data_IF_489403628236
#
_entry.id   IF_489403628236
#
_cell.length_a   1.000
_cell.length_b   1.000
_cell.length_c   1.000
_cell.angle_alpha   90.00
_cell.angle_beta   90.00
_cell.angle_gamma   90.00
#
_symmetry.space_group_name_H-M   'P 1'
#
loop_
_entity.id
_entity.type
_entity.pdbx_description
1 polymer ?
#
# COMPACT_ATOMS: atom_id res chain seq x y z
N UNK A 1 97.74 28.89 15.86
CA UNK A 1 98.65 27.78 16.66
C UNK A 1 97.87 26.85 16.63
N UNK A 2 98.58 25.57 15.98
CA UNK A 2 97.95 24.32 16.01
C UNK A 2 96.58 23.78 16.13
N UNK A 3 95.95 23.08 14.91
CA UNK A 3 96.41 21.42 13.98
C UNK A 3 95.39 21.04 13.51
N UNK A 4 96.20 20.66 12.64
CA UNK A 4 95.80 19.31 11.66
C UNK A 4 94.59 18.64 11.88
N UNK A 5 93.53 17.64 11.18
CA UNK A 5 94.35 16.81 10.25
C UNK A 5 92.89 16.20 9.56
N UNK A 6 92.10 16.03 8.44
CA UNK A 6 92.67 15.01 7.88
C UNK A 6 92.83 13.94 8.04
N UNK A 7 92.36 13.19 7.71
CA UNK A 7 91.72 12.63 5.75
C UNK A 7 90.90 11.03 5.86
N UNK A 8 90.23 10.91 4.84
CA UNK A 8 89.95 10.08 3.83
C UNK A 8 89.29 8.50 4.59
N UNK A 9 88.16 8.30 3.99
CA UNK A 9 87.94 6.25 3.81
C UNK A 9 86.94 6.76 2.73
N UNK A 10 86.98 5.90 1.75
CA UNK A 10 86.17 5.85 0.70
C UNK A 10 85.53 4.39 0.29
N UNK A 11 83.93 4.58 -0.07
CA UNK A 11 83.36 3.43 -0.94
C UNK A 11 82.31 2.52 0.16
N UNK A 12 81.42 3.14 -0.43
CA UNK A 12 80.11 2.10 -0.90
C UNK A 12 79.48 1.47 0.19
N UNK A 13 77.77 1.28 0.04
CA UNK A 13 77.05 0.38 -0.04
C UNK A 13 75.48 1.21 -0.53
N UNK A 14 74.32 0.77 -1.11
CA UNK A 14 72.83 1.86 -1.24
C UNK A 14 72.27 1.09 0.11
N UNK A 15 71.30 2.14 -0.01
CA UNK A 15 69.80 1.92 0.64
C UNK A 15 68.51 2.66 0.24
N UNK A 16 67.86 1.56 -0.23
CA UNK A 16 66.51 1.97 -0.77
C UNK A 16 65.57 2.85 -0.45
N UNK A 17 65.31 4.43 -1.38
CA UNK A 17 64.18 5.17 -1.42
C UNK A 17 63.51 4.21 -2.19
N UNK A 18 62.05 3.77 -1.32
CA UNK A 18 61.12 3.66 -1.70
C UNK A 18 59.68 4.77 -2.88
N UNK A 19 60.09 4.75 -4.02
CA UNK A 19 58.86 5.47 -4.76
C UNK A 19 57.64 5.15 -4.52
N UNK A 20 56.67 5.99 -3.95
CA UNK A 20 55.18 5.59 -3.48
C UNK A 20 54.61 5.73 -4.91
N UNK A 21 54.76 5.29 -5.70
CA UNK A 21 53.64 5.43 -6.74
C UNK A 21 52.03 5.10 -6.17
N UNK A 22 51.37 5.97 -6.17
CA UNK A 22 50.16 5.83 -5.88
C UNK A 22 49.09 4.91 -7.23
N UNK A 23 48.70 4.35 -7.82
CA UNK A 23 47.93 3.72 -8.90
C UNK A 23 46.96 4.65 -8.81
N UNK A 24 46.84 5.73 -10.00
CA UNK A 24 45.85 6.28 -10.35
C UNK A 24 45.16 5.25 -10.73
N UNK A 25 44.07 4.72 -9.66
CA UNK A 25 42.70 4.19 -10.29
C UNK A 25 42.15 5.53 -11.25
N UNK A 26 41.97 5.03 -12.58
CA UNK A 26 41.36 5.93 -13.56
C UNK A 26 40.10 5.08 -13.08
N UNK A 27 38.69 5.96 -12.44
CA UNK A 27 37.61 5.65 -13.08
C UNK A 27 37.31 5.62 -14.29
N UNK A 28 37.51 4.47 -14.85
CA UNK A 28 36.60 3.87 -15.99
C UNK A 28 35.16 4.35 -15.77
N UNK A 29 34.85 5.76 -16.03
CA UNK A 29 33.21 5.42 -16.08
C UNK A 29 32.86 4.97 -17.20
N UNK A 30 31.70 4.66 -16.83
CA UNK A 30 30.87 3.73 -17.67
C UNK A 30 30.73 4.11 -18.95
N UNK A 31 30.98 3.69 -20.17
CA UNK A 31 30.71 4.35 -21.38
C UNK A 31 29.25 3.78 -21.79
N UNK A 32 28.29 4.21 -21.14
CA UNK A 32 26.93 4.48 -21.31
C UNK A 32 27.14 5.58 -21.98
N UNK A 33 26.89 5.49 -23.45
CA UNK A 33 26.54 6.00 -24.81
C UNK A 33 25.18 7.24 -24.25
N UNK A 34 26.16 8.35 -24.01
CA UNK A 34 24.91 9.25 -23.76
C UNK A 34 24.01 9.81 -25.00
N UNK A 35 23.17 8.88 -25.19
CA UNK A 35 22.44 9.29 -26.42
C UNK A 35 21.12 10.01 -25.93
N UNK A 36 21.08 11.38 -26.26
CA UNK A 36 19.48 12.24 -26.06
C UNK A 36 18.88 11.42 -25.85
N UNK A 37 17.92 12.24 -25.53
CA UNK A 37 16.61 10.84 -24.94
C UNK A 37 15.19 11.86 -24.60
N UNK A 38 14.45 11.28 -24.67
CA UNK A 38 13.01 11.93 -24.88
C UNK A 38 12.37 11.21 -23.79
N UNK A 39 11.95 11.73 -22.49
CA UNK A 39 11.64 10.83 -21.66
C UNK A 39 9.82 11.37 -21.60
N UNK A 40 8.84 10.40 -21.92
CA UNK A 40 7.36 11.36 -21.49
C UNK A 40 6.41 9.92 -20.62
N UNK A 41 5.76 10.60 -20.27
CA UNK A 41 4.80 10.07 -19.52
C UNK A 41 3.45 10.38 -19.56
N UNK A 42 2.18 9.30 -19.74
CA UNK A 42 1.16 10.00 -19.93
C UNK A 42 0.11 8.81 -18.81
N UNK A 43 -1.02 9.46 -18.37
CA UNK A 43 -1.67 8.50 -17.37
C UNK A 43 -3.24 8.11 -18.73
N UNK A 44 -3.29 6.63 -18.47
CA UNK A 44 -4.70 6.00 -18.69
C UNK A 44 -5.73 6.19 -17.69
N UNK A 45 -7.18 5.95 -17.78
CA UNK A 45 -7.90 6.09 -16.94
C UNK A 45 -9.13 5.64 -17.37
N UNK A 46 -10.07 4.54 -16.76
CA UNK A 46 -11.11 4.49 -16.94
C UNK A 46 -11.86 4.30 -16.07
N UNK A 47 -13.37 4.97 -15.95
CA UNK A 47 -14.35 4.86 -14.88
C UNK A 47 -15.46 3.59 -15.34
N UNK A 48 -15.25 2.64 -14.56
CA UNK A 48 -16.22 1.44 -14.28
C UNK A 48 -17.18 1.21 -13.27
N UNK A 49 -18.41 1.15 -13.77
CA UNK A 49 -19.14 0.29 -12.69
C UNK A 49 -18.75 -0.64 -11.57
N UNK A 50 -18.68 -0.60 -10.13
CA UNK A 50 -18.11 -2.18 -9.72
C UNK A 50 -19.44 -3.32 -10.07
N UNK A 51 -18.21 -4.41 -9.70
CA UNK A 51 -18.96 -5.32 -9.74
C UNK A 51 -19.18 -6.22 -8.80
N UNK A 52 -18.53 -6.21 -7.52
CA UNK A 52 -18.27 -6.72 -6.35
C UNK A 52 -18.50 -5.48 -5.58
N UNK A 53 -18.77 -5.83 -4.18
CA UNK A 53 -18.14 -5.47 -2.87
C UNK A 53 -17.80 -6.51 -2.09
N UNK A 54 -16.61 -5.41 -1.13
CA UNK A 54 -16.19 -6.12 0.29
C UNK A 54 -16.30 -5.72 1.55
N UNK A 55 -16.89 -6.24 2.02
CA UNK A 55 -17.77 -5.57 3.48
C UNK A 55 -16.87 -6.07 4.49
N UNK A 56 -16.43 -5.37 5.40
CA UNK A 56 -15.13 -5.77 6.47
C UNK A 56 -16.11 -5.56 7.82
N UNK A 57 -16.27 -6.88 8.46
CA UNK A 57 -17.22 -6.72 10.00
C UNK A 57 -16.10 -6.96 11.25
N UNK A 58 -16.65 -6.69 12.11
CA UNK A 58 -16.00 -7.35 12.67
C UNK A 58 -16.64 -7.63 14.72
N UNK A 59 -16.64 -8.92 14.89
CA UNK A 59 -17.26 -9.25 16.44
C UNK A 59 -16.36 -8.83 17.37
N UNK A 60 -16.78 -8.49 18.30
CA UNK A 60 -15.83 -7.82 19.26
C UNK A 60 -16.80 -8.16 20.89
N UNK A 61 -15.62 -8.98 21.64
CA UNK A 61 -16.86 -9.17 23.01
C UNK A 61 -15.62 -8.82 23.88
N UNK A 62 -16.11 -8.16 25.04
CA UNK A 62 -15.04 -7.94 26.52
C UNK A 62 -15.71 -8.49 27.92
N UNK A 63 -14.82 -8.82 28.78
CA UNK A 63 -14.96 -9.92 29.92
C UNK A 63 -13.73 -9.69 30.61
N UNK A 64 -13.82 -10.42 31.58
CA UNK A 64 -12.82 -10.79 32.99
C UNK A 64 -11.66 -11.93 32.36
N UNK A 65 -12.11 -12.86 31.84
CA UNK A 65 -11.68 -14.09 31.35
C UNK A 65 -11.47 -14.39 30.38
N UNK A 66 -10.50 -14.54 29.72
CA UNK A 66 -10.66 -14.61 28.43
C UNK A 66 -11.15 -15.75 27.62
N UNK A 67 -11.02 -17.37 28.49
CA UNK A 67 -11.83 -18.05 27.79
C UNK A 67 -13.53 -17.90 27.70
N UNK A 68 -14.30 -17.50 28.38
CA UNK A 68 -15.32 -16.91 28.38
C UNK A 68 -15.11 -16.05 26.94
N UNK A 69 -15.11 -14.81 27.20
CA UNK A 69 -14.97 -14.34 26.17
C UNK A 69 -14.53 -14.88 24.46
N UNK A 70 -13.58 -14.85 24.47
CA UNK A 70 -13.03 -16.12 23.21
C UNK A 70 -14.52 -17.07 22.80
N UNK A 71 -15.20 -17.89 23.61
CA UNK A 71 -16.04 -18.82 23.06
C UNK A 71 -17.27 -17.88 23.32
N UNK A 72 -18.19 -16.76 23.88
CA UNK A 72 -18.55 -15.94 23.41
C UNK A 72 -18.54 -15.45 22.09
N UNK A 73 -17.24 -14.62 21.41
CA UNK A 73 -16.72 -14.37 20.47
C UNK A 73 -17.36 -15.32 19.46
N UNK A 74 -16.34 -16.35 19.22
CA UNK A 74 -16.69 -17.57 18.37
C UNK A 74 -18.34 -17.87 18.32
N UNK A 75 -19.21 -18.21 18.89
CA UNK A 75 -20.30 -17.96 19.03
C UNK A 75 -21.22 -17.35 18.18
N UNK A 76 -21.22 -15.85 18.62
CA UNK A 76 -21.28 -14.46 17.75
C UNK A 76 -21.04 -14.53 16.49
N UNK A 77 -19.64 -15.00 16.35
CA UNK A 77 -19.01 -15.42 14.89
C UNK A 77 -19.81 -16.38 13.95
N UNK A 78 -20.25 -17.93 14.41
CA UNK A 78 -20.68 -18.37 14.08
C UNK A 78 -22.00 -18.21 13.69
N UNK A 79 -22.78 -17.57 14.51
CA UNK A 79 -23.78 -16.79 13.88
C UNK A 79 -24.03 -15.79 12.81
N UNK A 80 -22.84 -14.86 12.48
CA UNK A 80 -22.68 -14.28 11.72
C UNK A 80 -22.09 -15.41 10.29
N UNK A 81 -21.82 -16.07 9.99
CA UNK A 81 -21.43 -17.12 9.13
C UNK A 81 -22.70 -17.89 8.63
N UNK A 82 -22.94 -17.91 9.46
CA UNK A 82 -24.34 -19.11 9.27
C UNK A 82 -25.23 -17.84 8.51
N UNK A 83 -25.73 -16.76 8.37
CA UNK A 83 -26.26 -15.64 7.79
C UNK A 83 -25.73 -15.03 6.93
N UNK A 84 -24.57 -15.15 6.53
CA UNK A 84 -23.82 -15.30 5.25
C UNK A 84 -24.49 -16.24 3.90
N UNK A 85 -24.08 -17.74 4.95
CA UNK A 85 -24.48 -18.75 4.27
C UNK A 85 -26.20 -18.83 3.81
N UNK A 86 -27.14 -18.14 4.25
CA UNK A 86 -28.42 -18.58 4.51
C UNK A 86 -28.56 -17.14 3.09
N UNK A 87 -27.84 -16.08 2.86
CA UNK A 87 -27.80 -14.95 1.44
C UNK A 87 -27.76 -15.32 0.58
N UNK A 88 -27.45 -16.61 0.64
CA UNK A 88 -26.48 -17.64 -0.50
C UNK A 88 -24.80 -16.97 -0.68
N UNK A 89 -23.70 -16.76 0.56
CA UNK A 89 -22.67 -16.06 -0.24
C UNK A 89 -22.20 -17.55 0.44
N UNK A 90 -21.50 -18.16 -0.51
CA UNK A 90 -19.95 -19.16 -0.21
C UNK A 90 -19.19 -18.69 0.68
N UNK A 91 -18.60 -19.49 1.47
CA UNK A 91 -17.63 -19.75 2.64
C UNK A 91 -16.00 -18.78 1.94
N UNK A 92 -15.89 -19.77 0.58
CA UNK A 92 -14.82 -19.23 -0.27
C UNK A 92 -14.74 -17.39 -0.71
N UNK A 93 -15.95 -16.63 -0.14
CA UNK A 93 -16.38 -14.79 -0.33
C UNK A 93 -15.62 -14.56 0.77
N UNK A 94 -16.04 -15.35 2.42
CA UNK A 94 -15.34 -15.18 3.74
C UNK A 94 -14.20 -15.39 3.80
N UNK A 95 -13.45 -14.38 4.28
CA UNK A 95 -12.30 -14.34 5.01
C UNK A 95 -12.05 -13.56 5.96
N UNK A 96 -11.16 -14.84 7.25
CA UNK A 96 -10.68 -13.58 8.42
C UNK A 96 -9.60 -12.94 8.22
N UNK A 97 -9.59 -11.58 8.44
CA UNK A 97 -9.07 -10.99 8.45
C UNK A 97 -7.79 -10.79 9.20
N UNK A 98 -8.41 -10.62 10.67
CA UNK A 98 -7.38 -10.61 11.99
C UNK A 98 -8.66 -11.36 12.88
N UNK A 99 -7.26 -12.03 13.53
CA UNK A 99 -7.78 -12.44 14.89
C UNK A 99 -7.19 -11.69 16.16
N UNK A 100 -7.78 -10.48 17.23
CA UNK A 100 -6.79 -9.71 18.13
C UNK A 100 -7.40 -10.28 19.27
N UNK A 101 -6.31 -10.08 20.80
CA UNK A 101 -7.23 -10.95 21.71
C UNK A 101 -6.33 -9.15 22.32
N UNK A 102 -7.00 -8.72 23.21
CA UNK A 102 -6.14 -7.12 23.67
C UNK A 102 -6.16 -7.76 25.16
N UNK A 103 -5.51 -7.55 26.36
CA UNK A 103 -5.66 -7.56 27.41
C UNK A 103 -6.30 -5.63 27.96
N UNK A 104 -6.86 -6.04 28.67
CA UNK A 104 -7.50 -4.13 28.94
C UNK A 104 -6.49 -4.39 30.89
N UNK A 105 -6.05 -3.37 30.56
CA UNK A 105 -5.82 -2.67 31.88
C UNK A 105 -6.42 -1.62 32.80
N UNK A 106 -6.39 -0.77 33.98
CA UNK A 106 -7.03 -0.18 34.24
C UNK A 106 -6.30 1.14 33.88
N UNK A 107 -7.00 2.66 33.22
CA UNK A 107 -6.41 3.82 33.35
C UNK A 107 -5.55 4.30 34.76
N UNK A 108 -4.60 4.62 34.24
CA UNK A 108 -3.06 5.22 35.13
C UNK A 108 -4.24 6.73 36.08
N UNK A 109 -3.52 6.38 37.26
CA UNK A 109 -4.09 7.34 38.22
C UNK A 109 -3.96 8.63 38.14
N UNK A 110 -5.13 10.13 37.97
CA UNK A 110 -4.69 10.84 37.55
C UNK A 110 -3.68 11.92 38.43
N UNK A 111 -3.11 11.42 39.41
CA UNK A 111 -2.01 11.81 40.34
C UNK A 111 -1.45 10.65 40.37
N UNK A 112 -0.16 11.48 40.51
CA UNK A 112 0.86 10.27 41.08
C UNK A 112 1.00 10.97 42.65
N UNK A 113 0.77 9.92 43.50
CA UNK A 113 1.08 9.64 44.88
C UNK A 113 2.42 8.72 45.38
N UNK A 114 2.93 9.18 46.28
CA UNK A 114 4.26 8.69 46.34
C UNK A 114 3.84 6.85 46.93
N UNK A 115 2.77 6.67 47.18
CA UNK A 115 2.64 5.34 47.51
C UNK A 115 2.23 4.63 46.07
N UNK A 116 2.27 4.76 45.11
CA UNK A 116 1.50 4.75 43.65
C UNK A 116 2.59 4.06 42.89
N UNK A 117 3.90 4.26 43.22
CA UNK A 117 4.97 3.58 42.59
C UNK A 117 5.01 1.40 43.15
N UNK A 118 4.28 1.43 43.94
CA UNK A 118 4.49 -0.29 44.23
C UNK A 118 3.23 -1.23 43.90
N UNK A 119 2.01 -0.15 44.03
CA UNK A 119 0.72 -0.83 43.08
C UNK A 119 0.92 -0.20 41.68
N UNK A 120 2.12 0.35 41.27
CA UNK A 120 1.56 0.73 39.75
C UNK A 120 1.80 -0.58 38.73
N UNK A 121 2.16 -1.66 38.98
CA UNK A 121 1.77 -2.47 38.12
C UNK A 121 0.47 -3.12 37.45
N UNK A 122 0.69 -2.71 36.26
CA UNK A 122 -0.67 -2.32 35.77
C UNK A 122 -1.19 -4.10 35.20
N UNK A 123 -2.38 -4.46 36.35
CA UNK A 123 -3.06 -5.85 36.76
C UNK A 123 -3.72 -5.98 34.88
N UNK A 124 -4.20 -6.80 34.42
CA UNK A 124 -5.07 -7.04 33.58
C UNK A 124 -6.50 -7.09 34.40
N UNK A 125 -7.32 -6.01 33.76
CA UNK A 125 -8.83 -6.06 34.67
C UNK A 125 -9.91 -6.78 33.48
N UNK A 126 -9.80 -7.28 32.47
CA UNK A 126 -10.18 -8.03 31.52
C UNK A 126 -9.40 -8.32 30.02
N UNK A 127 -10.08 -9.09 29.75
CA UNK A 127 -10.10 -9.40 28.07
C UNK A 127 -10.96 -8.51 26.99
N UNK A 128 -10.32 -8.04 25.74
CA UNK A 128 -11.73 -7.55 24.58
C UNK A 128 -10.53 -8.94 23.56
N UNK A 129 -11.82 -9.36 22.75
CA UNK A 129 -11.52 -10.12 22.01
C UNK A 129 -12.43 -9.77 20.26
N UNK A 130 -11.10 -9.28 19.18
CA UNK A 130 -12.01 -8.60 18.08
C UNK A 130 -11.06 -9.92 17.02
N UNK A 131 -12.61 -10.18 16.15
CA UNK A 131 -12.55 -11.00 15.14
C UNK A 131 -12.69 -10.23 14.16
N UNK A 132 -12.00 -9.58 13.27
CA UNK A 132 -12.49 -9.59 11.66
C UNK A 132 -12.42 -10.32 10.80
N UNK A 133 -13.72 -9.80 9.90
CA UNK A 133 -13.99 -10.91 8.60
C UNK A 133 -14.22 -9.68 7.47
N UNK A 134 -13.62 -10.35 6.07
CA UNK A 134 -13.69 -9.97 4.92
C UNK A 134 -15.15 -10.48 4.41
N UNK A 135 -16.32 -9.97 3.83
CA UNK A 135 -17.43 -10.73 3.11
C UNK A 135 -17.25 -10.24 1.49
N UNK A 136 -16.72 -11.29 0.53
CA UNK A 136 -17.09 -10.64 -0.74
C UNK A 136 -18.42 -10.82 -1.02
N UNK A 137 -19.39 -9.99 -2.12
CA UNK A 137 -20.55 -10.29 -2.44
C UNK A 137 -20.51 -9.84 -4.14
N UNK A 138 -21.31 -10.54 -4.31
CA UNK A 138 -21.23 -10.26 -6.01
C UNK A 138 -22.31 -9.72 -6.21
N UNK A 139 -23.44 -9.95 -5.36
CA UNK A 139 -24.94 -9.19 -6.11
C UNK A 139 -24.96 -8.32 -5.06
N UNK A 140 -24.97 -6.92 -5.77
CA UNK A 140 -24.56 -5.52 -5.44
C UNK A 140 -26.21 -5.05 -4.27
N UNK A 141 -27.37 -5.78 -5.45
CA UNK A 141 -28.33 -5.59 -4.51
C UNK A 141 -28.62 -6.06 -2.78
N UNK A 142 -28.10 -6.84 -2.59
CA UNK A 142 -27.99 -7.36 -1.23
C UNK A 142 -27.17 -6.99 -0.27
N UNK A 143 -26.20 -5.64 -0.63
CA UNK A 143 -25.57 -5.41 0.12
C UNK A 143 -25.93 -4.74 1.42
N UNK A 144 -26.87 -3.90 1.61
CA UNK A 144 -27.98 -3.51 1.94
C UNK A 144 -28.23 -4.21 3.52
N UNK A 145 -28.88 -5.58 2.47
CA UNK A 145 -29.95 -6.82 3.24
C UNK A 145 -28.80 -7.46 4.38
N UNK A 146 -27.14 -7.46 3.62
CA UNK A 146 -26.30 -7.64 4.36
C UNK A 146 -25.53 -7.56 5.69
N UNK A 147 -25.21 -6.05 5.44
CA UNK A 147 -25.12 -5.58 6.62
C UNK A 147 -26.04 -5.52 7.78
N UNK A 148 -27.35 -5.66 7.16
CA UNK A 148 -28.60 -5.42 8.10
C UNK A 148 -28.32 -6.66 8.99
N UNK A 149 -28.60 -7.92 8.29
CA UNK A 149 -28.40 -8.98 8.41
C UNK A 149 -27.28 -9.22 10.04
N UNK A 150 -26.28 -9.55 9.47
CA UNK A 150 -24.65 -9.52 10.07
C UNK A 150 -24.56 -8.79 11.54
N UNK A 151 -25.36 -7.24 11.33
CA UNK A 151 -25.19 -6.43 12.66
C UNK A 151 -26.05 -7.28 13.57
N UNK A 152 -27.36 -7.56 13.13
CA UNK A 152 -28.22 -8.11 14.40
C UNK A 152 -28.09 -9.22 14.77
N UNK A 153 -27.22 -10.28 13.99
CA UNK A 153 -26.92 -11.53 14.63
C UNK A 153 -25.55 -11.77 15.35
N UNK A 154 -24.48 -10.45 15.47
CA UNK A 154 -23.28 -10.67 16.22
C UNK A 154 -22.77 -9.41 16.01
N UNK A 155 -22.30 -9.22 14.72
CA UNK A 155 -21.42 -8.34 14.60
C UNK A 155 -21.51 -6.51 14.76
N UNK A 156 -21.02 -6.23 16.16
CA UNK A 156 -20.98 -5.13 16.22
C UNK A 156 -19.80 -3.97 16.11
N UNK A 157 -19.51 -4.21 14.71
CA UNK A 157 -18.30 -3.82 14.37
C UNK A 157 -17.95 -3.26 13.03
N UNK A 158 -19.00 -2.39 12.35
CA UNK A 158 -18.27 -2.18 10.97
C UNK A 158 -17.60 -1.35 10.19
N UNK A 159 -16.42 -1.66 9.77
CA UNK A 159 -15.40 -1.26 9.27
C UNK A 159 -15.58 -0.24 7.81
N UNK A 160 -16.80 -0.83 7.14
CA UNK A 160 -16.92 0.10 5.99
C UNK A 160 -17.05 -1.15 4.29
N UNK A 161 -17.75 -0.16 3.15
CA UNK A 161 -17.42 -1.17 2.30
C UNK A 161 -16.71 -0.78 0.88
N UNK A 162 -15.91 -1.61 0.43
CA UNK A 162 -14.49 -1.15 -0.73
C UNK A 162 -15.31 -2.06 -1.84
N UNK A 163 -15.13 -1.17 -3.20
CA UNK A 163 -15.91 -1.65 -4.26
C UNK A 163 -15.04 -2.07 -5.37
N UNK A 164 -15.31 -3.05 -5.92
CA UNK A 164 -13.78 -3.26 -6.58
C UNK A 164 -14.69 -4.06 -7.82
N UNK A 165 -13.84 -4.74 -8.55
CA UNK A 165 -14.22 -5.74 -9.91
C UNK A 165 -13.46 -6.87 -9.88
N UNK A 166 -14.62 -7.96 -9.97
CA UNK A 166 -14.09 -9.52 -9.98
C UNK A 166 -13.08 -9.74 -10.60
N UNK A 167 -13.24 -9.29 -11.67
CA UNK A 167 -12.06 -9.24 -13.41
C UNK A 167 -11.17 -8.55 -13.23
N UNK A 168 -10.53 -7.36 -12.80
CA UNK A 168 -9.41 -6.43 -13.21
C UNK A 168 -8.94 -6.54 -14.24
N UNK A 169 -8.34 -7.41 -14.48
CA UNK A 169 -7.35 -8.09 -15.84
C UNK A 169 -7.45 -6.85 -17.10
N UNK A 170 -8.73 -7.58 -17.53
CA UNK A 170 -8.73 -6.53 -18.97
C UNK A 170 -9.33 -4.96 -18.99
N UNK A 171 -9.51 -4.67 -17.65
CA UNK A 171 -9.83 -2.86 -17.51
C UNK A 171 -8.59 -2.82 -17.60
N UNK A 172 -7.43 -3.14 -16.52
CA UNK A 172 -5.88 -2.60 -16.14
C UNK A 172 -5.51 -2.77 -17.58
N UNK A 173 -5.33 -3.65 -17.96
CA UNK A 173 -5.28 -3.78 -19.80
C UNK A 173 -5.56 -2.68 -20.56
N UNK A 174 -6.96 -2.27 -21.28
CA UNK A 174 -6.71 -1.35 -21.58
C UNK A 174 -6.79 0.31 -21.09
N UNK A 175 -6.45 0.47 -19.75
CA UNK A 175 -6.18 1.21 -19.34
C UNK A 175 -4.22 1.53 -19.61
N UNK A 176 -3.22 0.27 -19.40
CA UNK A 176 -2.14 0.17 -19.94
C UNK A 176 -2.20 0.92 -21.48
N UNK A 177 -2.99 0.33 -22.19
CA UNK A 177 -3.08 0.79 -23.57
C UNK A 177 -3.54 1.83 -23.96
N UNK A 178 -4.39 2.41 -23.47
CA UNK A 178 -4.62 3.96 -23.27
C UNK A 178 -3.37 4.81 -22.76
N UNK A 179 -2.65 4.66 -21.77
CA UNK A 179 -1.80 5.64 -21.50
C UNK A 179 -0.65 5.31 -22.34
N UNK A 180 -0.14 3.86 -22.97
CA UNK A 180 0.94 4.11 -23.93
C UNK A 180 0.41 4.58 -25.04
N UNK A 181 -0.46 4.64 -25.82
CA UNK A 181 -1.09 5.45 -26.82
C UNK A 181 -1.04 7.04 -26.60
N UNK A 182 -1.12 7.22 -25.51
CA UNK A 182 -1.34 9.09 -25.21
C UNK A 182 0.08 9.62 -24.88
N UNK A 183 0.74 8.42 -24.28
CA UNK A 183 2.30 8.66 -24.01
C UNK A 183 3.13 8.43 -25.49
N UNK A 184 2.69 7.95 -26.73
CA UNK A 184 3.29 7.80 -27.73
C UNK A 184 2.92 9.36 -28.26
N UNK A 185 1.50 9.29 -28.81
CA UNK A 185 1.38 10.53 -29.18
C UNK A 185 1.90 11.96 -28.55
N UNK A 186 2.09 12.32 -27.48
CA UNK A 186 2.47 13.55 -26.38
C UNK A 186 4.34 13.50 -27.01
N UNK A 187 4.74 12.24 -27.25
CA UNK A 187 6.31 12.02 -27.55
C UNK A 187 6.33 12.75 -29.21
N UNK A 188 5.75 12.12 -30.01
CA UNK A 188 5.32 12.57 -31.25
C UNK A 188 5.26 13.95 -31.73
N UNK A 189 3.99 14.52 -30.86
CA UNK A 189 3.79 16.45 -30.36
C UNK A 189 5.21 16.57 -30.50
N UNK A 190 5.74 16.28 -29.05
CA UNK A 190 7.43 17.10 -28.73
C UNK A 190 8.19 16.87 -29.64
N UNK A 191 8.41 16.44 -30.15
CA UNK A 191 9.30 15.67 -31.21
C UNK A 191 8.98 16.75 -32.13
N UNK A 192 7.83 16.92 -33.17
CA UNK A 192 7.43 18.00 -34.03
C UNK A 192 8.04 19.71 -33.70
N UNK A 193 7.20 19.71 -32.51
CA UNK A 193 7.15 21.18 -31.62
C UNK A 193 8.79 21.66 -31.50
N UNK A 194 9.68 20.69 -31.35
CA UNK A 194 10.95 21.18 -30.96
C UNK A 194 12.07 20.96 -31.95
N UNK A 195 11.67 20.27 -33.16
CA UNK A 195 12.27 20.10 -34.68
C UNK A 195 13.11 18.58 -34.36
N UNK A 196 12.91 17.69 -33.82
CA UNK A 196 13.75 16.71 -33.32
C UNK A 196 12.99 14.98 -34.05
N UNK A 197 13.97 14.57 -34.55
CA UNK A 197 13.63 12.92 -34.91
C UNK A 197 13.14 12.39 -33.80
N UNK A 198 12.45 11.16 -33.80
CA UNK A 198 12.39 10.30 -32.84
C UNK A 198 12.95 9.13 -33.24
N UNK A 199 14.07 8.28 -32.58
CA UNK A 199 14.58 7.37 -33.39
C UNK A 199 14.32 5.93 -33.02
N UNK A 200 14.65 5.83 -32.02
CA UNK A 200 13.88 4.05 -31.86
C UNK A 200 13.43 4.40 -30.18
N UNK A 201 12.79 3.31 -29.54
CA UNK A 201 12.55 3.57 -27.89
C UNK A 201 13.47 2.71 -27.60
N UNK A 202 13.66 3.41 -26.29
CA UNK A 202 15.21 3.05 -25.30
C UNK A 202 14.59 2.11 -24.38
N UNK A 203 13.31 2.68 -23.77
CA UNK A 203 12.93 1.95 -22.67
C UNK A 203 11.66 2.31 -22.57
N UNK A 204 10.14 1.30 -22.02
CA UNK A 204 9.07 1.19 -21.43
C UNK A 204 9.33 1.18 -19.73
N UNK A 205 8.74 2.09 -18.91
CA UNK A 205 8.05 1.89 -17.36
C UNK A 205 6.53 2.04 -17.39
N UNK A 206 6.12 0.82 -17.03
CA UNK A 206 5.10 0.18 -16.44
C UNK A 206 4.82 0.88 -15.11
N UNK A 207 3.97 1.94 -15.00
CA UNK A 207 3.55 2.17 -13.26
C UNK A 207 2.52 1.08 -12.66
N UNK A 208 2.27 1.51 -11.87
CA UNK A 208 1.66 0.67 -10.93
C UNK A 208 0.16 0.97 -11.44
N UNK A 209 -0.88 0.20 -11.88
CA UNK A 209 -2.39 0.27 -12.11
C UNK A 209 -2.94 0.17 -11.06
N UNK A 210 -3.38 1.32 -10.51
CA UNK A 210 -4.15 1.51 -9.19
C UNK A 210 -5.89 1.56 -9.34
N UNK A 211 -6.70 1.08 -8.32
CA UNK A 211 -8.03 1.63 -8.45
C UNK A 211 -8.16 2.37 -7.29
N UNK A 212 -8.84 3.35 -7.59
CA UNK A 212 -8.76 4.35 -7.07
C UNK A 212 -10.36 5.14 -7.07
N UNK A 213 -10.74 5.19 -5.23
CA UNK A 213 -12.07 5.62 -5.43
C UNK A 213 -12.35 6.89 -6.41
N UNK A 214 -13.26 6.70 -7.34
CA UNK A 214 -13.52 8.25 -8.32
C UNK A 214 -13.72 9.64 -6.79
N UNK A 215 -12.87 10.41 -7.15
CA UNK A 215 -12.37 11.59 -6.33
C UNK A 215 -14.15 11.97 -6.75
N UNK A 216 -15.18 11.75 -6.53
CA UNK A 216 -16.46 12.38 -6.33
C UNK A 216 -16.26 12.79 -4.92
N UNK A 217 -16.79 14.04 -4.55
CA UNK A 217 -16.76 15.06 -3.50
C UNK A 217 -18.25 13.99 -2.76
N UNK A 218 -18.56 13.26 -1.82
CA UNK A 218 -18.59 12.43 -0.91
C UNK A 218 -19.25 13.54 0.23
N UNK A 219 -20.60 14.61 -0.20
CA UNK A 219 -21.03 15.12 1.21
C UNK A 219 -21.98 13.91 1.29
N UNK A 220 -21.54 13.07 2.29
CA UNK A 220 -22.12 11.93 2.89
C UNK A 220 -23.43 12.80 3.44
N UNK A 221 -24.91 12.42 3.27
CA UNK A 221 -26.17 12.64 4.12
C UNK A 221 -26.09 11.96 5.24
N UNK A 222 -25.43 12.19 6.02
CA UNK A 222 -25.53 11.89 7.82
C UNK A 222 -26.77 11.26 7.85
N UNK A 223 -27.97 11.45 7.49
CA UNK A 223 -29.00 11.39 8.32
C UNK A 223 -29.78 9.78 7.82
N UNK A 224 -29.50 8.67 7.13
CA UNK A 224 -30.07 7.66 6.80
C UNK A 224 -29.98 6.95 7.59
N UNK A 225 -29.72 6.79 9.34
CA UNK A 225 -29.22 6.17 10.19
C UNK A 225 -30.23 5.90 11.23
N UNK A 226 -30.99 7.00 11.72
CA UNK A 226 -31.79 7.46 12.31
C UNK A 226 -33.29 6.25 11.77
N UNK A 227 -33.66 5.95 11.05
CA UNK A 227 -35.04 5.37 10.24
C UNK A 227 -35.31 4.04 10.58
N UNK A 228 -34.14 3.05 11.37
CA UNK A 228 -34.35 1.71 10.63
C UNK A 228 -34.55 1.03 9.75
N UNK A 229 -34.95 1.88 8.59
CA UNK A 229 -34.70 1.55 6.70
C UNK A 229 -33.09 0.91 6.50
N UNK A 230 -33.65 -0.13 5.24
CA UNK A 230 -32.53 -1.16 4.95
C UNK A 230 -31.41 0.13 4.41
N UNK A 231 -29.72 0.00 4.89
CA UNK A 231 -28.98 0.99 4.70
C UNK A 231 -28.87 0.98 2.91
N UNK A 232 -29.20 1.94 2.52
CA UNK A 232 -29.00 2.69 1.21
C UNK A 232 -27.70 2.98 0.75
N UNK A 233 -27.38 1.96 0.33
CA UNK A 233 -26.15 1.66 0.03
C UNK A 233 -25.83 2.10 -1.88
N UNK A 234 -24.84 3.00 -2.28
CA UNK A 234 -24.87 3.53 -3.40
C UNK A 234 -23.54 3.10 -4.06
N UNK A 235 -23.85 2.14 -5.03
CA UNK A 235 -22.22 1.78 -5.56
C UNK A 235 -21.14 2.81 -6.33
N UNK A 236 -21.42 3.79 -6.68
CA UNK A 236 -21.13 4.86 -7.60
C UNK A 236 -20.34 4.27 -9.08
N UNK A 237 -19.17 5.05 -9.19
CA UNK A 237 -18.19 4.45 -10.17
C UNK A 237 -16.84 4.49 -9.55
N UNK A 238 -15.71 3.42 -9.99
CA UNK A 238 -14.62 3.31 -9.57
C UNK A 238 -13.79 3.59 -10.48
N UNK A 239 -12.96 4.45 -10.18
CA UNK A 239 -12.00 4.71 -11.19
C UNK A 239 -10.26 3.65 -11.78
N UNK A 240 -10.05 3.06 -12.63
CA UNK A 240 -8.84 2.70 -13.07
C UNK A 240 -7.73 3.78 -13.71
N UNK A 241 -6.14 3.45 -12.56
CA UNK A 241 -5.71 4.86 -13.52
C UNK A 241 -4.30 3.94 -13.43
N UNK A 242 -3.42 3.92 -14.66
CA UNK A 242 -2.12 3.14 -14.79
C UNK A 242 -1.70 4.50 -15.73
N UNK A 243 -0.09 4.47 -15.62
CA UNK A 243 0.63 6.05 -16.16
C UNK A 243 2.06 4.98 -16.71
N UNK A 244 2.33 4.82 -17.84
CA UNK A 244 3.49 4.33 -18.64
C UNK A 244 3.98 5.60 -19.16
N UNK A 245 5.48 5.25 -18.87
CA UNK A 245 6.47 6.23 -19.26
C UNK A 245 7.12 5.76 -20.06
N UNK A 246 7.87 6.53 -21.74
CA UNK A 246 8.77 5.93 -22.91
C UNK A 246 9.92 6.53 -22.53
N UNK A 247 10.94 6.27 -22.99
CA UNK A 247 12.24 6.69 -23.23
C UNK A 247 12.21 6.28 -24.71
N UNK A 248 12.23 7.26 -25.50
CA UNK A 248 13.28 7.89 -27.02
C UNK A 248 14.70 8.10 -27.11
N UNK A 249 14.97 7.66 -28.05
CA UNK A 249 16.47 7.88 -28.57
C UNK A 249 15.76 9.21 -29.72
N UNK A 250 16.74 10.64 -29.08
CA UNK A 250 16.08 11.66 -29.95
C UNK A 250 17.24 12.41 -31.14
N UNK A 251 17.69 12.35 -32.51
CA UNK A 251 18.31 13.11 -32.82
C UNK A 251 17.64 15.03 -33.51
N UNK A 252 18.20 15.40 -33.71
CA UNK A 252 18.37 16.74 -34.66
C UNK A 252 17.53 15.83 -36.05
N UNK A 253 16.87 17.13 -36.75
CA UNK A 253 16.06 16.76 -38.34
C UNK A 253 16.72 17.11 -38.86
#
# INVERSE_FOLDING_TARGET
MFKTMNSTGMWGAAVLGILLVLPVHGWSGEDGQDHPALTVSAEGRIDVPPDKAVLSFAVETAGEKLSEVQQENQERLAKVLEECRTLNIPSQFIQTTSLNVIPEYPPPPRRPSDESLENSIPRIIGYRVVHQVNVEVRNLDIVGKVVDRVLKVGANRFSGISWGLQNEQPTKLEVLKQASAKAQAKAETLAQALNLKLVRMLNVLEGEVSLVPREGRYRVASMAMASGGEASVSAGEISIRGTVTLVYEISQK
#
